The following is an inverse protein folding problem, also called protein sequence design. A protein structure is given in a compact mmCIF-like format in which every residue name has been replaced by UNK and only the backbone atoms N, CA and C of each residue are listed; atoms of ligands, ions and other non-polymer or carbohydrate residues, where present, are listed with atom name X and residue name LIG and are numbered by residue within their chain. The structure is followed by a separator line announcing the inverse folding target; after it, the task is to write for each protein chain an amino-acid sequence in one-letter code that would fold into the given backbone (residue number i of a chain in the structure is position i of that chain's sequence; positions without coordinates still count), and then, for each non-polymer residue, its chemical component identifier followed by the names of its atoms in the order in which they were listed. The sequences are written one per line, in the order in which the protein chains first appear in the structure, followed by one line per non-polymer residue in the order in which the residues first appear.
data_IF_162957449876
#
_entry.id   IF_162957449876
#
_cell.length_a   1.000
_cell.length_b   1.000
_cell.length_c   1.000
_cell.angle_alpha   90.00
_cell.angle_beta   90.00
_cell.angle_gamma   90.00
#
_symmetry.space_group_name_H-M   'P 1'
#
loop_
_entity.id
_entity.type
_entity.pdbx_description
1 polymer ?
#
# COMPACT_ATOMS: atom_id res chain seq x y z
N UNK A 1 41.20 4.14 -5.20
CA UNK A 1 40.49 2.62 -4.36
C UNK A 1 38.76 2.83 -4.14
N UNK A 2 37.92 2.51 -4.69
CA UNK A 2 36.99 2.87 -4.83
C UNK A 2 36.11 1.45 -3.93
N UNK A 3 35.23 1.48 -2.43
CA UNK A 3 34.77 0.45 -1.71
C UNK A 3 33.60 -0.04 -2.96
N UNK A 4 33.79 -1.89 -2.50
CA UNK A 4 32.82 -2.40 -3.28
C UNK A 4 31.45 -2.17 -2.48
N UNK A 5 30.19 -1.42 -3.24
CA UNK A 5 28.74 -1.28 -2.68
C UNK A 5 28.24 -2.88 -3.44
N UNK A 6 28.57 -3.65 -2.53
CA UNK A 6 27.72 -4.64 -2.91
C UNK A 6 26.06 -4.59 -2.19
N UNK A 7 25.70 -3.51 -3.10
CA UNK A 7 24.13 -3.55 -2.80
C UNK A 7 23.54 -5.17 -3.32
N UNK A 8 23.15 -6.22 -2.30
CA UNK A 8 22.35 -6.70 -2.40
C UNK A 8 20.98 -6.85 -2.86
N UNK A 9 20.94 -6.17 -4.10
CA UNK A 9 19.30 -5.45 -4.26
C UNK A 9 18.65 -7.24 -5.16
N UNK A 10 17.69 -7.58 -4.08
CA UNK A 10 17.23 -9.16 -4.71
C UNK A 10 17.26 -8.90 -6.17
N UNK A 11 17.64 -10.13 -6.84
CA UNK A 11 17.23 -10.06 -8.42
C UNK A 11 15.89 -10.02 -9.07
N UNK A 12 15.01 -9.59 -10.12
CA UNK A 12 13.52 -9.57 -10.60
C UNK A 12 13.29 -10.77 -10.25
N UNK A 13 13.75 -12.04 -10.51
CA UNK A 13 12.71 -13.23 -10.48
C UNK A 13 12.47 -13.14 -8.65
N UNK A 14 13.24 -13.04 -7.33
CA UNK A 14 13.16 -12.92 -6.13
C UNK A 14 12.13 -11.77 -5.73
N UNK A 15 12.23 -10.91 -6.52
CA UNK A 15 11.18 -9.56 -6.19
C UNK A 15 9.53 -9.99 -6.63
N UNK A 16 9.60 -10.82 -7.64
CA UNK A 16 8.45 -11.63 -8.09
C UNK A 16 7.90 -11.91 -7.03
N UNK A 17 8.91 -13.20 -6.68
CA UNK A 17 8.19 -14.00 -5.78
C UNK A 17 7.65 -13.26 -4.55
N UNK A 18 8.27 -12.24 -4.17
CA UNK A 18 7.65 -11.62 -3.24
C UNK A 18 7.10 -11.02 -3.07
N UNK A 19 6.47 -10.17 -4.38
CA UNK A 19 5.45 -9.32 -4.62
C UNK A 19 4.31 -10.26 -5.05
N UNK A 20 4.54 -11.44 -5.40
CA UNK A 20 3.48 -12.23 -5.35
C UNK A 20 2.77 -13.30 -3.92
N UNK A 21 3.62 -13.23 -3.05
CA UNK A 21 3.96 -13.59 -1.40
C UNK A 21 3.19 -12.56 -0.99
N UNK A 22 3.28 -11.38 -0.46
CA UNK A 22 2.52 -9.96 -0.78
C UNK A 22 1.34 -10.16 -0.59
N UNK A 23 1.07 -9.97 -2.38
CA UNK A 23 0.27 -10.09 -2.62
C UNK A 23 -0.70 -10.65 -2.11
N UNK A 24 -0.78 -12.09 -2.04
CA UNK A 24 -1.69 -13.39 -1.50
C UNK A 24 -1.75 -13.04 0.14
N UNK A 25 -0.87 -12.51 1.05
CA UNK A 25 -0.90 -11.79 2.25
C UNK A 25 -1.87 -10.85 2.25
N UNK A 26 -1.90 -9.54 1.53
CA UNK A 26 -2.99 -8.71 2.12
C UNK A 26 -4.06 -8.82 1.39
N UNK A 27 -4.58 -9.68 0.82
CA UNK A 27 -5.88 -9.93 0.37
C UNK A 27 -6.83 -10.67 1.01
N UNK A 28 -6.24 -11.22 2.52
CA UNK A 28 -6.77 -11.77 3.56
C UNK A 28 -7.19 -10.91 4.36
N UNK A 29 -7.01 -9.52 3.97
CA UNK A 29 -7.41 -8.49 5.13
C UNK A 29 -8.99 -8.12 4.72
N UNK A 30 -10.55 -8.02 5.16
CA UNK A 30 -11.42 -7.29 4.30
C UNK A 30 -11.15 -5.80 3.82
N UNK A 31 -12.33 -5.51 3.35
CA UNK A 31 -12.32 -4.19 3.41
C UNK A 31 -12.55 -3.32 4.93
N UNK A 32 -11.77 -1.99 4.83
CA UNK A 32 -12.24 -1.25 5.96
C UNK A 32 -10.90 -1.54 6.93
N UNK A 33 -10.45 -2.60 6.54
CA UNK A 33 -9.24 -3.25 7.54
C UNK A 33 -7.78 -3.01 6.75
N UNK A 34 -7.93 -1.90 6.38
CA UNK A 34 -6.10 -1.05 6.05
C UNK A 34 -4.98 -1.01 6.58
N UNK A 35 -5.47 -0.64 7.91
CA UNK A 35 -4.66 -0.28 8.83
C UNK A 35 -4.36 -1.59 9.34
N UNK A 36 -4.74 -2.74 10.10
CA UNK A 36 -4.03 -4.24 9.82
C UNK A 36 -3.84 -4.43 9.27
N UNK A 37 -4.16 -4.33 8.13
CA UNK A 37 -3.12 -4.93 6.81
C UNK A 37 -1.67 -4.26 6.90
N UNK A 38 -1.79 -3.38 7.01
CA UNK A 38 -0.58 -2.69 6.75
C UNK A 38 0.49 -2.61 7.91
N UNK A 39 0.16 -2.42 9.44
CA UNK A 39 0.41 -3.34 10.24
C UNK A 39 1.37 -4.75 10.50
N UNK A 40 0.15 -6.02 10.19
CA UNK A 40 0.57 -6.78 9.57
C UNK A 40 1.64 -7.41 8.74
N UNK A 41 1.36 -6.77 7.16
CA UNK A 41 2.40 -7.01 6.59
C UNK A 41 3.80 -6.34 6.61
N UNK A 42 3.67 -4.83 7.62
CA UNK A 42 4.91 -4.50 7.99
C UNK A 42 5.83 -5.18 9.28
N UNK A 43 5.19 -5.49 10.45
CA UNK A 43 5.55 -6.58 10.88
C UNK A 43 6.31 -7.90 10.17
N UNK A 44 5.15 -8.60 9.29
CA UNK A 44 5.96 -9.74 8.28
C UNK A 44 7.50 -9.27 7.20
N UNK A 45 7.49 -8.40 6.97
CA UNK A 45 8.60 -7.99 6.17
C UNK A 45 10.19 -7.23 7.48
N UNK A 46 9.72 -6.72 8.46
CA UNK A 46 10.47 -6.65 9.48
C UNK A 46 10.78 -7.82 10.16
N UNK A 47 10.58 -8.70 10.39
CA UNK A 47 11.06 -9.94 10.61
C UNK A 47 11.65 -10.46 9.62
N UNK A 48 11.70 -10.75 8.15
CA UNK A 48 12.57 -11.05 7.43
C UNK A 48 13.62 -10.16 6.74
N UNK A 49 13.92 -8.45 6.98
CA UNK A 49 14.91 -8.27 7.20
C UNK A 49 14.57 -7.24 5.75
N UNK A 50 14.06 -7.29 4.96
CA UNK A 50 12.49 -6.71 4.04
C UNK A 50 12.66 -5.25 4.20
N UNK A 51 13.78 -4.13 3.37
CA UNK A 51 13.05 -2.78 3.85
C UNK A 51 11.35 -2.52 3.09
N UNK A 52 11.03 -1.32 3.92
CA UNK A 52 9.92 -1.20 3.04
C UNK A 52 9.58 0.50 3.63
N UNK A 53 8.12 1.00 2.83
CA UNK A 53 7.62 2.24 3.04
C UNK A 53 6.57 1.97 4.17
N UNK A 54 5.74 2.45 4.70
CA UNK A 54 4.60 2.82 5.40
C UNK A 54 4.03 4.23 4.89
N UNK A 55 3.04 4.49 3.89
CA UNK A 55 2.20 5.24 3.32
C UNK A 55 1.03 5.44 3.77
N UNK A 56 0.76 6.96 3.95
CA UNK A 56 -0.13 6.85 4.58
C UNK A 56 -1.09 7.84 3.56
N UNK A 57 -2.39 7.71 3.10
CA UNK A 57 -2.67 8.55 2.47
C UNK A 57 -4.72 9.04 3.58
N UNK A 58 -4.73 10.04 3.47
CA UNK A 58 -5.73 10.99 4.18
C UNK A 58 -7.46 12.42 3.21
N UNK A 59 -7.65 12.00 3.60
CA UNK A 59 -8.82 13.45 2.85
C UNK A 59 -7.85 13.85 3.66
N UNK A 60 -8.18 15.46 2.79
CA UNK A 60 -7.70 16.64 3.55
C UNK A 60 -8.55 17.15 4.57
N UNK A 61 -9.90 17.22 4.52
CA UNK A 61 -10.60 18.17 5.12
C UNK A 61 -11.48 16.62 6.47
N UNK A 62 -11.58 16.94 8.22
CA UNK A 62 -11.96 16.05 9.24
C UNK A 62 -13.65 15.78 8.55
N UNK A 63 -14.31 16.22 7.63
CA UNK A 63 -15.51 15.92 7.77
C UNK A 63 -15.61 15.29 6.72
N UNK A 64 -14.27 14.77 5.88
CA UNK A 64 -14.55 13.47 4.77
C UNK A 64 -14.31 12.50 4.73
N UNK A 65 -15.06 11.48 5.28
CA UNK A 65 -14.54 9.80 6.12
C UNK A 65 -13.97 9.12 5.10
N UNK A 66 -15.33 9.01 4.32
CA UNK A 66 -15.18 8.02 2.90
C UNK A 66 -14.37 8.39 2.01
N UNK A 67 -13.39 7.51 1.47
CA UNK A 67 -12.85 7.07 0.44
C UNK A 67 -13.50 6.07 -0.74
N UNK A 68 -13.42 6.00 -1.81
CA UNK A 68 -13.57 5.14 -2.98
C UNK A 68 -12.70 4.79 -3.89
N UNK A 69 -12.43 3.54 -4.38
CA UNK A 69 -11.10 3.64 -5.12
C UNK A 69 -11.59 2.66 -6.68
N UNK A 70 -11.02 3.34 -7.46
CA UNK A 70 -11.56 3.17 -8.91
C UNK A 70 -11.34 1.45 -9.65
N UNK A 71 -10.28 1.19 -8.85
CA UNK A 71 -10.04 -0.08 -9.34
C UNK A 71 -11.09 -1.12 -8.69
N UNK A 72 -11.69 -0.82 -7.66
CA UNK A 72 -12.66 -1.68 -7.04
C UNK A 72 -14.33 -1.42 -7.77
N UNK A 73 -14.25 -0.21 -7.84
CA UNK A 73 -15.31 0.15 -8.88
C UNK A 73 -15.23 -0.25 -10.83
N UNK A 74 -14.18 -0.51 -11.14
CA UNK A 74 -13.94 -0.99 -12.23
C UNK A 74 -14.32 -2.77 -12.43
N UNK A 75 -14.59 -3.31 -11.37
CA UNK A 75 -14.54 -4.62 -10.83
C UNK A 75 -16.31 -4.70 -10.56
N UNK A 76 -16.89 -3.58 -10.40
CA UNK A 76 -18.26 -3.41 -10.10
C UNK A 76 -18.79 -3.82 -8.39
N UNK A 77 -17.50 -2.77 -7.59
CA UNK A 77 -17.89 -2.92 -6.51
C UNK A 77 -17.48 -1.13 -5.89
N UNK A 78 -18.68 -0.76 -5.59
CA UNK A 78 -18.88 0.83 -5.22
C UNK A 78 -19.04 0.99 -3.31
N UNK A 79 -18.63 -0.05 -2.55
CA UNK A 79 -18.55 0.34 -1.43
C UNK A 79 -17.32 1.35 -1.16
N UNK A 80 -17.47 1.87 0.10
CA UNK A 80 -16.42 2.88 0.52
C UNK A 80 -15.33 1.99 1.04
N UNK A 81 -14.13 2.05 1.03
CA UNK A 81 -12.84 1.71 1.64
C UNK A 81 -11.92 2.07 3.10
N UNK A 82 -12.88 3.21 3.49
CA UNK A 82 -12.80 3.53 4.96
C UNK A 82 -14.11 4.42 5.28
N UNK A 83 -14.03 4.42 7.03
CA UNK A 83 -14.85 5.08 7.57
C UNK A 83 -14.75 6.77 8.24
N UNK A 84 -13.13 6.65 7.92
CA UNK A 84 -12.13 7.57 8.84
C UNK A 84 -11.55 8.73 7.98
N UNK A 85 -11.76 8.32 6.44
CA UNK A 85 -10.66 9.12 5.85
C UNK A 85 -9.61 8.81 5.42
N UNK A 86 -9.16 7.69 6.15
CA UNK A 86 -7.54 7.18 6.05
C UNK A 86 -7.29 5.87 5.58
N UNK A 87 -6.35 5.88 4.61
CA UNK A 87 -6.13 4.86 4.08
C UNK A 87 -4.74 4.67 4.06
N UNK A 88 -3.84 2.76 4.42
CA UNK A 88 -2.62 3.12 4.36
C UNK A 88 -2.13 1.66 3.03
N UNK A 89 -1.05 1.79 3.15
CA UNK A 89 0.20 1.24 2.45
C UNK A 89 1.04 1.02 2.10
N UNK A 90 1.53 -0.28 1.84
CA UNK A 90 3.44 -0.65 2.30
C UNK A 90 3.52 -0.96 1.09
N UNK A 91 4.98 0.15 0.41
CA UNK A 91 5.88 -0.41 -0.69
C UNK A 91 6.58 -0.87 -0.15
N UNK A 92 6.82 -1.92 -1.06
CA UNK A 92 7.78 -3.00 -0.77
C UNK A 92 8.46 -3.06 -3.07
N UNK A 93 9.92 -2.64 -2.48
CA UNK A 93 10.51 -2.64 -4.57
C UNK A 93 10.12 -1.52 -5.32
N UNK A 94 9.34 -0.44 -4.95
CA UNK A 94 8.37 -0.25 -5.97
C UNK A 94 7.32 -0.33 -6.39
N UNK A 95 6.58 -0.86 -5.46
CA UNK A 95 4.65 -0.90 -5.65
C UNK A 95 4.23 -0.92 -3.84
N UNK A 96 3.14 0.02 -4.42
CA UNK A 96 2.21 -0.58 -2.70
C UNK A 96 1.18 -1.41 -2.95
N UNK A 97 1.43 -1.75 -1.50
CA UNK A 97 0.39 -3.16 -1.39
C UNK A 97 -0.54 -2.84 -0.42
N UNK A 98 -1.77 -2.67 -0.36
CA UNK A 98 -3.04 -2.60 0.68
C UNK A 98 -4.02 -4.01 -0.01
N UNK A 99 -4.73 -3.53 1.43
CA UNK A 99 -5.93 -4.84 1.49
C UNK A 99 -6.72 -5.08 -0.02
N UNK A 100 -6.81 -4.07 -0.87
CA UNK A 100 -8.02 -4.25 -2.24
C UNK A 100 -7.47 -5.01 -3.31
N UNK A 101 -5.94 -5.51 -3.52
CA UNK A 101 -5.12 -6.10 -4.69
C UNK A 101 -4.32 -6.88 -4.17
N UNK A 102 -4.08 -7.97 -5.17
CA UNK A 102 -2.91 -9.11 -5.14
C UNK A 102 -1.89 -8.38 -6.20
N UNK A 103 -1.92 -7.42 -6.83
CA UNK A 103 -0.97 -6.97 -7.23
C UNK A 103 0.23 -6.19 -7.05
N UNK A 104 -0.49 -5.18 -6.35
CA UNK A 104 -0.12 -3.67 -6.05
C UNK A 104 0.25 -2.94 -7.14
N UNK A 105 0.42 -1.32 -6.72
CA UNK A 105 0.22 -0.12 -7.69
C UNK A 105 2.23 -0.08 -7.68
N UNK A 106 2.11 0.77 -8.32
CA UNK A 106 3.33 2.33 -8.56
C UNK A 106 2.83 2.96 -7.71
N UNK A 107 3.52 3.99 -7.15
CA UNK A 107 2.46 5.41 -5.43
C UNK A 107 2.18 6.16 -6.71
N UNK A 108 2.32 6.05 -8.05
CA UNK A 108 1.81 7.50 -9.15
C UNK A 108 0.44 6.96 -8.90
N UNK A 109 0.40 5.44 -9.22
CA UNK A 109 -1.14 5.08 -9.60
C UNK A 109 -1.49 4.32 -8.39
N UNK A 110 -0.91 4.28 -7.44
CA UNK A 110 -1.85 3.90 -5.98
C UNK A 110 -3.06 5.55 -5.12
N UNK A 111 -2.13 6.33 -5.58
CA UNK A 111 -2.56 8.03 -5.11
C UNK A 111 -3.55 7.99 -6.24
N UNK A 112 -3.71 8.03 -7.33
CA UNK A 112 -4.31 8.30 -8.41
C UNK A 112 -5.72 7.03 -7.97
N UNK A 113 -5.44 6.11 -7.74
CA UNK A 113 -6.48 5.38 -7.61
C UNK A 113 -8.32 5.52 -6.66
N UNK A 114 -7.42 6.91 -5.61
CA UNK A 114 -8.79 7.07 -4.79
C UNK A 114 -9.45 8.30 -5.00
N UNK A 115 -10.46 8.62 -4.82
CA UNK A 115 -11.75 9.56 -4.58
C UNK A 115 -12.50 9.82 -3.40
N UNK A 116 -12.66 11.13 -3.30
CA UNK A 116 -13.31 11.47 -1.72
C UNK A 116 -14.66 12.64 -2.82
N UNK A 117 -15.05 12.78 -1.72
CA UNK A 117 -15.97 14.38 -2.24
C UNK A 117 -15.30 15.27 -2.38
N UNK A 118 -14.17 15.89 -1.91
CA UNK A 118 -13.10 17.29 -2.47
C UNK A 118 -12.10 16.50 -3.83
N UNK A 119 -11.85 14.96 -3.89
CA UNK A 119 -10.26 14.83 -4.25
C UNK A 119 -9.27 15.17 -3.75
N UNK A 120 -8.92 15.83 -2.33
CA UNK A 120 -7.75 16.34 -2.11
C UNK A 120 -7.76 15.29 -1.23
N UNK A 121 -6.27 15.19 -1.29
CA UNK A 121 -5.67 14.16 -0.14
C UNK A 121 -4.28 14.43 0.32
N UNK A 122 -4.18 14.44 1.79
CA UNK A 122 -2.60 14.06 2.16
C UNK A 122 -1.85 13.10 1.92
N UNK A 123 -0.90 13.10 1.44
CA UNK A 123 -0.19 11.70 1.14
C UNK A 123 1.60 11.83 1.97
N UNK A 124 1.40 10.89 2.22
CA UNK A 124 2.84 10.86 2.96
C UNK A 124 3.57 9.44 3.56
N UNK A 125 4.96 9.33 3.50
CA UNK A 125 5.41 8.12 3.75
C UNK A 125 5.49 8.75 5.47
N UNK A 126 5.04 7.34 6.04
CA UNK A 126 5.12 8.11 7.38
C UNK A 126 6.07 7.12 8.12
N UNK A 127 6.52 6.00 7.77
CA UNK A 127 7.73 5.01 8.52
C UNK A 127 8.76 4.65 6.94
N UNK A 128 9.83 4.48 7.44
CA UNK A 128 10.94 3.83 6.42
C UNK A 128 11.23 2.54 7.27
N UNK A 129 11.60 1.16 7.09
CA UNK A 129 12.17 0.16 7.95
C UNK A 129 12.89 -1.05 7.36
#
# INVERSE_FOLDING_TARGET
MQPPYLTNYPDDATVTELHEAIGNFVIRFPLLHCEECARALRFWLRQRGIPGKLWRLATRYDTEDFILSDRLERQGFSETITENGVHYGIEVFGKIFDNLSKQGLSPEDWVKDFTSVSNEFEVAVIEEF
#
